data_IF_304943526482
#
_entry.id   IF_304943526482
#
_cell.length_a   1.000
_cell.length_b   1.000
_cell.length_c   1.000
_cell.angle_alpha   90.00
_cell.angle_beta   90.00
_cell.angle_gamma   90.00
#
_symmetry.space_group_name_H-M   'P 1'
#
loop_
_entity.id
_entity.type
_entity.pdbx_description
1 polymer ?
#
# COMPACT_ATOMS: atom_id res chain seq x y z
N UNK A 1 23.24 7.28 -15.26
CA UNK A 1 24.69 6.65 -15.14
C UNK A 1 24.87 6.93 -13.54
N UNK A 2 25.45 8.17 -13.37
CA UNK A 2 25.88 8.90 -12.00
C UNK A 2 25.06 7.92 -11.06
N UNK A 3 23.63 8.11 -10.60
CA UNK A 3 23.21 7.24 -9.72
C UNK A 3 23.51 6.12 -9.10
N UNK A 4 24.06 4.98 -10.88
CA UNK A 4 24.68 3.50 -10.31
C UNK A 4 25.80 3.39 -9.56
N UNK A 5 26.58 4.13 -10.07
CA UNK A 5 28.08 4.81 -9.82
C UNK A 5 27.68 4.82 -8.25
N UNK A 6 27.10 6.19 -7.95
CA UNK A 6 26.82 6.32 -6.14
C UNK A 6 26.21 5.33 -5.50
N UNK A 7 25.55 4.66 -5.90
CA UNK A 7 25.00 3.10 -5.08
C UNK A 7 25.60 2.25 -5.07
N UNK A 8 26.50 1.70 -6.21
CA UNK A 8 27.87 0.84 -6.42
C UNK A 8 28.71 1.35 -4.82
N UNK A 9 29.03 2.57 -4.91
CA UNK A 9 30.10 3.14 -3.94
C UNK A 9 29.77 2.75 -2.12
N UNK A 10 28.38 3.06 -1.92
CA UNK A 10 27.76 3.40 -0.71
C UNK A 10 27.64 2.03 -0.72
N UNK A 11 26.95 0.92 -1.26
CA UNK A 11 27.02 -0.91 -0.78
C UNK A 11 28.09 -0.76 -0.40
N UNK A 12 29.42 -0.69 -1.43
CA UNK A 12 30.59 -1.21 -0.73
C UNK A 12 31.27 -0.62 -0.02
N UNK A 13 30.81 0.51 0.52
CA UNK A 13 31.38 1.64 2.34
C UNK A 13 30.51 0.79 2.58
N UNK A 14 29.54 0.24 2.42
CA UNK A 14 28.42 -0.18 3.89
C UNK A 14 29.44 -1.73 4.39
N UNK A 15 29.16 -2.24 2.96
CA UNK A 15 29.61 -3.56 3.56
C UNK A 15 31.42 -3.96 3.91
N UNK A 16 32.07 -3.11 3.36
CA UNK A 16 33.29 -2.46 4.32
C UNK A 16 33.56 -2.25 5.45
N UNK A 17 32.23 -1.72 6.10
CA UNK A 17 32.57 -0.94 7.56
C UNK A 17 31.64 -2.12 8.33
N UNK A 18 31.01 -3.10 7.65
CA UNK A 18 30.59 -4.36 7.94
C UNK A 18 31.69 -5.30 8.44
N UNK A 19 32.30 -5.20 7.47
CA UNK A 19 33.24 -6.71 7.63
C UNK A 19 34.31 -6.04 8.25
N UNK A 20 34.66 -4.66 8.60
CA UNK A 20 36.01 -4.11 9.28
C UNK A 20 36.11 -4.54 11.02
N UNK A 21 34.93 -4.83 11.77
CA UNK A 21 35.00 -5.44 13.06
C UNK A 21 35.16 -6.57 13.14
N UNK A 22 35.09 -7.50 12.09
CA UNK A 22 35.65 -9.20 11.60
C UNK A 22 37.47 -9.23 11.39
N UNK A 23 37.21 -8.06 11.03
CA UNK A 23 38.83 -7.72 11.01
C UNK A 23 39.68 -7.02 11.50
N UNK A 24 39.09 -7.13 12.47
CA UNK A 24 40.45 -6.11 13.80
C UNK A 24 39.53 -6.85 14.38
N UNK A 25 38.28 -7.88 14.94
CA UNK A 25 38.50 -9.16 15.98
C UNK A 25 39.52 -10.08 15.85
N UNK A 26 40.27 -10.40 15.17
CA UNK A 26 41.18 -11.53 14.55
C UNK A 26 42.51 -11.09 15.66
N UNK A 27 43.21 -9.40 14.73
CA UNK A 27 44.10 -8.98 15.67
C UNK A 27 44.03 -9.17 16.78
N UNK A 28 42.66 -9.16 17.78
CA UNK A 28 42.48 -9.15 18.96
C UNK A 28 42.64 -10.08 19.89
N UNK A 29 43.25 -11.63 19.26
CA UNK A 29 43.18 -13.02 20.11
C UNK A 29 44.16 -12.99 19.82
N UNK A 30 45.55 -12.25 18.96
CA UNK A 30 46.70 -12.19 18.86
C UNK A 30 47.61 -11.95 20.41
N UNK A 31 46.90 -10.93 21.09
CA UNK A 31 47.45 -10.06 22.31
C UNK A 31 47.32 -11.54 23.16
N UNK A 32 46.57 -12.09 23.21
CA UNK A 32 46.16 -12.61 24.66
C UNK A 32 47.38 -13.76 24.70
N UNK A 33 48.09 -14.58 24.20
CA UNK A 33 49.28 -15.32 24.44
C UNK A 33 50.64 -14.72 24.50
N UNK A 34 50.48 -13.20 24.11
CA UNK A 34 51.53 -12.78 24.11
C UNK A 34 51.32 -11.75 25.76
N UNK A 35 50.42 -11.56 25.89
CA UNK A 35 49.88 -11.01 27.49
C UNK A 35 50.17 -11.96 28.57
N UNK A 36 49.87 -13.51 28.37
CA UNK A 36 50.34 -14.32 29.11
C UNK A 36 51.76 -14.34 29.13
N UNK A 37 52.54 -14.55 28.44
CA UNK A 37 53.92 -14.69 28.23
C UNK A 37 54.61 -13.23 29.18
N UNK A 38 54.05 -12.07 29.03
CA UNK A 38 54.71 -11.06 29.30
C UNK A 38 54.24 -11.30 31.72
N UNK A 39 52.94 -11.28 31.74
CA UNK A 39 52.61 -11.93 33.28
C UNK A 39 53.22 -12.94 33.98
N UNK A 40 53.47 -13.68 33.10
CA UNK A 40 54.43 -15.11 33.43
C UNK A 40 55.93 -14.49 33.63
N UNK A 41 56.54 -13.74 33.06
CA UNK A 41 57.50 -13.28 33.02
C UNK A 41 58.01 -12.06 34.24
N UNK A 42 56.83 -11.00 34.69
CA UNK A 42 56.71 -10.49 35.37
C UNK A 42 56.61 -11.61 36.63
N UNK A 43 56.16 -12.37 37.11
CA UNK A 43 55.97 -13.23 38.01
C UNK A 43 57.65 -14.07 38.68
N UNK A 44 58.13 -14.11 37.80
CA UNK A 44 59.43 -14.80 37.72
C UNK A 44 60.14 -13.75 38.04
N UNK A 45 60.08 -12.53 37.88
CA UNK A 45 60.75 -11.17 38.36
C UNK A 45 60.38 -10.99 39.61
N UNK A 46 59.32 -11.03 40.10
CA UNK A 46 58.68 -11.11 41.28
C UNK A 46 59.31 -12.18 42.65
N UNK A 47 59.25 -13.22 41.71
CA UNK A 47 59.35 -14.54 42.57
C UNK A 47 61.11 -14.22 43.02
N UNK A 48 62.19 -13.44 42.31
CA UNK A 48 63.53 -13.55 42.22
C UNK A 48 63.49 -12.21 43.37
N UNK A 49 62.84 -11.70 43.35
CA UNK A 49 62.98 -10.39 44.45
C UNK A 49 62.43 -10.77 45.47
N UNK A 50 61.62 -11.98 46.35
CA UNK A 50 60.70 -12.24 47.40
C UNK A 50 61.94 -12.95 47.63
N UNK A 51 62.85 -13.44 46.73
CA UNK A 51 63.91 -14.91 47.21
C UNK A 51 65.21 -14.05 47.65
N UNK A 52 65.42 -12.79 46.97
CA UNK A 52 66.41 -11.62 47.34
C UNK A 52 65.92 -11.04 48.98
N UNK A 53 65.04 -10.80 49.45
CA UNK A 53 64.65 -10.40 50.46
C UNK A 53 64.33 -11.25 51.67
N UNK A 54 64.23 -12.50 51.81
CA UNK A 54 64.64 -13.48 52.37
C UNK A 54 62.97 -13.70 53.07
N UNK A 55 62.08 -13.70 51.91
CA UNK A 55 60.12 -13.70 52.24
C UNK A 55 59.81 -15.10 52.18
N UNK A 56 60.82 -16.06 51.12
CA UNK A 56 60.37 -17.20 50.20
C UNK A 56 62.12 -18.93 51.01
N UNK A 57 61.05 -20.01 51.49
CA UNK A 57 62.32 -20.66 52.00
C UNK A 57 62.79 -20.97 50.41
N UNK A 58 64.24 -21.35 50.03
CA UNK A 58 64.87 -22.12 49.20
C UNK A 58 64.44 -23.13 48.27
N UNK A 59 63.79 -23.64 48.97
CA UNK A 59 62.96 -25.14 48.66
C UNK A 59 61.86 -24.77 47.77
N UNK A 60 60.73 -23.70 48.13
CA UNK A 60 59.57 -23.34 48.29
C UNK A 60 59.85 -22.50 46.43
N UNK A 61 60.81 -21.42 47.05
CA UNK A 61 61.45 -20.89 45.48
C UNK A 61 61.76 -21.14 44.47
N UNK A 62 62.38 -22.74 44.49
CA UNK A 62 62.75 -23.81 43.48
C UNK A 62 61.82 -24.07 43.12
N UNK A 63 60.76 -24.69 43.94
CA UNK A 63 59.49 -25.23 43.21
C UNK A 63 58.31 -24.15 42.05
N UNK A 64 58.03 -23.13 43.14
CA UNK A 64 57.43 -22.00 42.24
C UNK A 64 57.93 -21.56 40.81
N UNK A 65 59.52 -21.52 40.83
CA UNK A 65 60.17 -21.18 39.90
C UNK A 65 60.18 -21.82 38.43
N UNK A 66 60.49 -23.46 38.63
CA UNK A 66 60.25 -24.43 37.94
C UNK A 66 58.14 -24.77 37.13
N UNK A 67 57.63 -24.16 38.37
CA UNK A 67 56.25 -24.37 37.69
C UNK A 67 56.18 -23.04 37.05
N UNK A 68 56.40 -21.96 37.32
CA UNK A 68 56.09 -20.37 36.49
C UNK A 68 56.64 -20.73 34.93
N UNK A 69 57.68 -21.19 34.95
CA UNK A 69 58.81 -21.91 33.92
C UNK A 69 58.26 -22.86 32.80
N UNK A 70 57.13 -23.74 33.27
CA UNK A 70 56.75 -24.69 33.20
C UNK A 70 55.23 -23.89 32.05
N UNK A 71 55.20 -22.96 32.94
CA UNK A 71 53.36 -22.16 32.31
C UNK A 71 54.02 -21.02 31.08
N UNK A 72 55.25 -20.53 31.38
CA UNK A 72 56.04 -19.45 30.58
C UNK A 72 56.09 -20.69 29.04
N UNK A 73 56.96 -21.50 28.74
CA UNK A 73 57.48 -22.65 28.12
C UNK A 73 56.00 -22.99 27.43
N UNK A 74 55.08 -23.42 27.91
CA UNK A 74 53.63 -23.72 27.01
C UNK A 74 53.34 -22.60 27.01
N UNK A 75 53.38 -21.37 27.43
CA UNK A 75 52.56 -19.71 26.84
C UNK A 75 53.18 -19.70 25.32
N UNK A 76 54.25 -19.83 25.47
CA UNK A 76 55.97 -19.64 24.77
C UNK A 76 55.41 -20.26 23.19
N UNK A 77 54.99 -21.71 23.47
CA UNK A 77 55.02 -22.91 22.49
C UNK A 77 53.38 -22.26 21.78
N UNK A 78 52.08 -22.14 22.50
CA UNK A 78 50.81 -21.39 21.93
C UNK A 78 51.38 -20.36 20.90
N UNK A 79 52.16 -19.35 21.65
CA UNK A 79 52.83 -17.92 20.59
C UNK A 79 53.23 -18.59 19.43
N UNK A 80 54.02 -19.41 19.46
CA UNK A 80 54.31 -20.01 17.96
C UNK A 80 53.88 -20.45 17.33
N UNK A 81 53.00 -21.45 17.97
CA UNK A 81 51.57 -22.20 16.88
C UNK A 81 50.70 -21.31 16.27
N UNK A 82 50.38 -20.11 16.92
CA UNK A 82 49.59 -18.97 16.15
C UNK A 82 50.41 -18.02 15.48
N UNK A 83 51.57 -17.58 15.70
CA UNK A 83 52.75 -17.16 14.43
C UNK A 83 52.68 -17.75 13.43
N UNK A 84 52.40 -19.13 13.48
CA UNK A 84 52.36 -20.60 12.18
C UNK A 84 51.52 -20.35 11.78
N UNK A 85 50.53 -20.17 11.68
CA UNK A 85 49.19 -20.13 11.08
C UNK A 85 48.79 -18.99 10.03
N UNK A 86 48.96 -19.12 8.29
CA UNK A 86 48.99 -18.28 7.68
C UNK A 86 48.07 -17.27 7.83
N UNK A 87 48.27 -16.01 7.96
CA UNK A 87 47.50 -14.97 7.78
C UNK A 87 46.66 -15.06 6.46
N UNK A 88 46.43 -15.92 5.47
CA UNK A 88 45.81 -15.90 4.03
C UNK A 88 44.80 -16.48 4.27
N UNK A 89 44.48 -17.69 4.74
CA UNK A 89 43.71 -18.60 4.61
C UNK A 89 41.85 -17.67 4.12
N UNK A 90 41.78 -16.90 4.98
CA UNK A 90 40.29 -16.08 5.41
C UNK A 90 40.38 -14.78 4.57
N UNK A 91 41.24 -14.51 3.54
CA UNK A 91 40.93 -13.21 3.02
C UNK A 91 40.45 -13.63 1.39
N UNK A 92 40.43 -14.50 0.55
CA UNK A 92 39.94 -14.73 -0.52
C UNK A 92 38.18 -15.18 -0.55
N UNK A 93 37.26 -15.94 0.75
CA UNK A 93 36.21 -15.90 0.88
C UNK A 93 35.54 -14.70 1.06
N UNK A 94 36.48 -13.65 1.84
CA UNK A 94 35.80 -12.19 2.38
C UNK A 94 35.86 -11.28 1.15
N UNK A 95 36.37 -11.34 0.10
CA UNK A 95 37.38 -10.64 -1.45
C UNK A 95 35.87 -11.02 -2.01
N UNK A 96 35.71 -12.66 -2.08
CA UNK A 96 35.03 -13.27 -3.00
C UNK A 96 32.82 -12.60 -2.27
N UNK A 97 32.63 -12.80 -1.32
CA UNK A 97 31.13 -12.14 -0.53
C UNK A 97 31.45 -10.60 -1.39
N UNK A 98 32.22 -10.43 -0.91
CA UNK A 98 31.80 -8.49 -1.01
C UNK A 98 32.07 -8.27 -2.10
N UNK A 99 32.61 -9.06 -3.42
CA UNK A 99 32.41 -8.61 -5.08
C UNK A 99 31.03 -9.10 -5.51
N UNK A 100 30.63 -10.81 -4.78
CA UNK A 100 29.52 -11.43 -5.34
C UNK A 100 28.29 -10.83 -4.88
N UNK A 101 28.36 -10.13 -3.93
CA UNK A 101 26.66 -9.34 -3.19
C UNK A 101 26.49 -8.67 -4.48
N UNK A 102 27.31 -7.58 -4.86
CA UNK A 102 26.80 -6.30 -5.06
C UNK A 102 26.27 -6.71 -7.29
N UNK A 103 27.68 -7.75 -7.22
CA UNK A 103 27.08 -7.92 -8.75
C UNK A 103 26.28 -9.05 -8.52
N UNK A 104 25.65 -9.73 -8.16
CA UNK A 104 24.46 -10.42 -7.74
C UNK A 104 23.30 -9.48 -8.00
N UNK A 105 23.03 -8.43 -6.97
CA UNK A 105 22.35 -7.15 -6.69
C UNK A 105 21.59 -6.74 -8.02
N UNK A 106 22.95 -6.18 -8.66
CA UNK A 106 22.69 -5.40 -9.96
C UNK A 106 21.93 -6.69 -11.03
N UNK A 107 22.60 -8.21 -11.15
CA UNK A 107 22.59 -8.68 -11.76
C UNK A 107 20.83 -9.10 -11.89
N UNK A 108 20.40 -9.24 -10.80
CA UNK A 108 19.49 -9.52 -10.36
C UNK A 108 18.12 -8.43 -10.70
N UNK A 109 18.45 -7.30 -10.14
CA UNK A 109 17.93 -6.13 -10.74
C UNK A 109 18.13 -5.53 -12.41
N UNK A 110 18.69 -5.88 -12.80
CA UNK A 110 18.87 -6.16 -14.33
C UNK A 110 17.65 -7.07 -15.03
N UNK A 111 17.54 -8.24 -14.57
CA UNK A 111 16.53 -9.30 -14.98
C UNK A 111 15.37 -9.14 -14.27
N UNK A 112 15.56 -8.69 -13.07
CA UNK A 112 13.89 -8.81 -12.76
C UNK A 112 13.53 -7.34 -12.39
N UNK A 113 14.28 -6.41 -12.59
CA UNK A 113 13.57 -4.93 -12.16
C UNK A 113 13.40 -4.29 -13.47
N UNK A 114 12.83 -3.12 -13.46
CA UNK A 114 12.19 -2.28 -14.92
C UNK A 114 13.56 -1.07 -14.94
N UNK A 115 14.89 -1.04 -15.10
CA UNK A 115 16.03 -0.62 -15.49
C UNK A 115 15.69 0.71 -16.58
N UNK A 116 14.68 0.19 -17.24
CA UNK A 116 14.01 1.81 -18.40
C UNK A 116 12.94 2.33 -18.08
N UNK A 117 12.23 2.25 -17.15
CA UNK A 117 11.49 2.93 -16.89
C UNK A 117 11.98 4.41 -16.43
N UNK A 118 11.00 5.55 -17.43
CA UNK A 118 12.06 6.65 -16.92
C UNK A 118 11.91 6.96 -15.31
N UNK A 119 12.12 7.98 -14.69
CA UNK A 119 11.82 8.57 -13.51
C UNK A 119 10.43 9.27 -13.86
N UNK A 120 9.53 8.94 -13.12
CA UNK A 120 8.23 10.08 -13.16
C UNK A 120 8.42 10.96 -11.85
N UNK A 121 8.98 11.78 -11.76
CA UNK A 121 8.53 12.91 -10.84
C UNK A 121 7.26 13.24 -10.34
N UNK A 122 6.61 13.30 -9.19
CA UNK A 122 5.32 13.80 -8.94
C UNK A 122 4.68 14.74 -9.70
N UNK A 123 5.46 15.99 -10.25
CA UNK A 123 4.67 17.06 -10.83
C UNK A 123 4.95 16.29 -12.11
N UNK A 124 5.46 15.65 -12.65
CA UNK A 124 5.41 15.19 -14.43
C UNK A 124 3.95 14.11 -14.36
N UNK A 125 3.83 13.49 -13.24
CA UNK A 125 2.44 12.68 -13.03
C UNK A 125 1.67 13.52 -12.94
N UNK A 126 1.62 14.50 -12.35
CA UNK A 126 0.42 15.34 -11.60
C UNK A 126 0.22 16.14 -13.12
N UNK A 127 1.35 16.32 -14.48
CA UNK A 127 1.10 17.24 -15.19
C UNK A 127 0.12 16.10 -16.39
N UNK A 128 0.54 14.92 -16.28
CA UNK A 128 0.06 13.99 -17.37
C UNK A 128 -0.27 12.50 -16.44
N UNK A 129 -1.35 12.71 -15.70
CA UNK A 129 -1.91 11.52 -14.92
C UNK A 129 -2.37 10.22 -15.62
N UNK A 130 -2.16 10.07 -16.98
CA UNK A 130 -2.32 8.64 -17.86
C UNK A 130 -4.00 8.53 -17.27
N UNK A 131 -3.91 7.16 -16.98
CA UNK A 131 -5.26 6.33 -16.34
C UNK A 131 -5.09 6.45 -15.16
N UNK A 132 -4.31 7.43 -14.20
CA UNK A 132 -4.48 6.86 -12.90
C UNK A 132 -5.98 7.95 -12.45
N UNK A 133 -6.63 7.18 -12.10
CA UNK A 133 -8.48 8.35 -11.34
C UNK A 133 -7.77 8.87 -10.46
N UNK A 134 -6.86 8.52 -9.38
CA UNK A 134 -6.62 9.52 -8.68
C UNK A 134 -5.86 10.98 -8.58
N UNK A 135 -4.63 10.58 -9.28
CA UNK A 135 -4.04 11.36 -9.97
C UNK A 135 -4.92 12.63 -10.81
N UNK A 136 -5.58 12.25 -11.52
CA UNK A 136 -7.34 12.75 -12.14
C UNK A 136 -7.89 13.62 -11.43
N UNK A 137 -7.91 12.76 -9.96
CA UNK A 137 -8.88 13.36 -9.24
C UNK A 137 -8.39 14.29 -8.41
N UNK A 138 -6.64 14.56 -8.10
CA UNK A 138 -5.92 15.89 -7.40
C UNK A 138 -5.45 16.76 -8.25
N UNK A 139 -5.60 16.27 -9.64
CA UNK A 139 -5.05 17.58 -10.66
C UNK A 139 -6.53 18.66 -10.60
N UNK A 140 -7.77 17.49 -10.56
CA UNK A 140 -8.92 18.73 -10.70
C UNK A 140 -9.59 19.41 -9.46
N UNK A 141 -9.11 18.79 -8.25
CA UNK A 141 -9.74 19.39 -6.89
C UNK A 141 -8.63 20.37 -6.97
N UNK A 142 -7.23 20.46 -7.66
CA UNK A 142 -6.50 21.95 -7.45
C UNK A 142 -7.43 22.61 -8.30
N UNK A 143 -7.41 22.29 -9.52
CA UNK A 143 -8.26 23.50 -10.75
C UNK A 143 -9.14 23.48 -10.11
N UNK A 144 -10.29 23.24 -9.44
CA UNK A 144 -11.43 23.85 -8.73
C UNK A 144 -11.52 24.50 -7.04
N UNK A 145 -10.45 24.18 -6.63
CA UNK A 145 -9.68 25.17 -5.64
C UNK A 145 -9.13 26.40 -6.18
N UNK A 146 -8.34 26.54 -7.50
CA UNK A 146 -8.22 27.76 -8.25
C UNK A 146 -9.40 28.52 -8.65
N UNK A 147 -9.86 27.55 -9.33
CA UNK A 147 -11.40 28.37 -10.01
C UNK A 147 -12.86 27.55 -9.51
N UNK A 148 -13.45 28.20 -8.47
CA UNK A 148 -14.35 27.80 -7.49
C UNK A 148 -15.78 27.75 -8.20
N UNK A 149 -16.04 28.97 -9.09
CA UNK A 149 -16.92 28.98 -10.60
C UNK A 149 -17.17 28.02 -11.56
N UNK A 150 -16.06 26.88 -11.69
CA UNK A 150 -15.91 26.36 -12.93
C UNK A 150 -17.13 25.22 -12.70
N UNK A 151 -18.21 25.61 -12.76
CA UNK A 151 -19.54 24.16 -12.71
C UNK A 151 -19.13 22.81 -13.80
N UNK A 152 -18.37 23.33 -14.94
CA UNK A 152 -18.16 22.15 -15.72
C UNK A 152 -17.21 21.27 -14.87
N UNK A 153 -16.45 21.75 -14.45
CA UNK A 153 -15.51 20.69 -13.82
C UNK A 153 -16.16 20.20 -12.19
N UNK A 154 -17.06 20.83 -11.79
CA UNK A 154 -17.59 20.37 -10.53
C UNK A 154 -18.76 19.42 -11.03
N UNK A 155 -19.16 19.34 -12.42
CA UNK A 155 -20.26 18.89 -12.92
C UNK A 155 -19.46 17.34 -13.26
N UNK A 156 -18.04 17.03 -13.93
CA UNK A 156 -17.10 16.24 -14.06
C UNK A 156 -16.74 15.54 -12.94
N UNK A 157 -16.51 15.90 -11.88
CA UNK A 157 -15.89 15.39 -10.92
C UNK A 157 -16.86 14.76 -9.81
N UNK A 158 -17.94 15.18 -9.85
CA UNK A 158 -19.69 14.98 -8.86
C UNK A 158 -19.16 12.95 -8.82
N UNK A 159 -19.63 12.45 -10.38
CA UNK A 159 -19.93 10.70 -10.36
C UNK A 159 -18.67 10.26 -10.16
N UNK A 160 -17.22 10.97 -10.18
CA UNK A 160 -16.12 10.21 -9.93
C UNK A 160 -16.01 9.98 -8.51
N UNK A 161 -16.37 10.90 -7.81
CA UNK A 161 -16.14 10.85 -6.37
C UNK A 161 -17.37 9.66 -5.90
N UNK A 162 -18.83 9.74 -6.63
CA UNK A 162 -19.70 8.65 -6.62
C UNK A 162 -18.71 7.53 -6.90
N UNK A 163 -18.47 7.67 -7.10
CA UNK A 163 -18.16 6.09 -7.84
C UNK A 163 -16.44 5.69 -7.11
N UNK A 164 -16.01 6.30 -6.26
CA UNK A 164 -14.83 6.22 -5.40
C UNK A 164 -15.05 6.39 -4.06
N UNK A 165 -16.79 6.15 -4.20
CA UNK A 165 -16.90 6.01 -2.45
C UNK A 165 -16.94 7.29 -1.66
N UNK A 166 -15.95 8.36 -1.92
CA UNK A 166 -16.56 9.89 -1.23
C UNK A 166 -17.52 10.65 -1.54
N UNK A 167 -19.02 10.58 -1.44
CA UNK A 167 -20.12 10.55 -0.99
C UNK A 167 -20.04 11.62 -0.41
N UNK A 168 -19.30 12.62 0.34
CA UNK A 168 -19.65 13.85 1.01
C UNK A 168 -19.06 14.97 0.10
N UNK A 169 -17.83 14.24 -0.69
CA UNK A 169 -17.59 15.59 -1.50
C UNK A 169 -18.44 15.06 -2.85
N UNK A 170 -18.60 14.11 -3.25
CA UNK A 170 -20.15 13.63 -4.54
C UNK A 170 -21.00 14.91 -4.00
N UNK A 171 -21.88 14.78 -2.80
CA UNK A 171 -22.47 15.62 -2.63
C UNK A 171 -22.40 16.99 -2.48
N UNK A 172 -21.33 17.42 -2.42
CA UNK A 172 -20.90 19.28 -2.45
C UNK A 172 -20.65 19.01 -3.82
N UNK A 173 -20.26 18.75 -4.68
CA UNK A 173 -19.81 19.18 -5.87
C UNK A 173 -20.66 18.70 -6.92
N UNK A 174 -21.96 17.85 -6.74
CA UNK A 174 -23.66 18.06 -7.47
C UNK A 174 -23.92 19.48 -6.48
N UNK A 175 -23.80 19.56 -5.51
CA UNK A 175 -24.54 21.06 -5.48
C UNK A 175 -23.48 22.60 -6.06
N UNK A 176 -21.90 22.56 -6.01
CA UNK A 176 -21.66 23.65 -6.62
C UNK A 176 -22.25 23.61 -8.41
N UNK A 177 -22.25 22.34 -9.12
CA UNK A 177 -22.84 22.09 -10.24
C UNK A 177 -24.00 22.49 -10.51
N UNK A 178 -25.15 22.46 -9.93
CA UNK A 178 -26.60 22.68 -9.76
C UNK A 178 -26.00 24.31 -9.50
N UNK A 179 -25.86 25.05 -8.22
CA UNK A 179 -25.99 26.47 -8.40
C UNK A 179 -25.22 26.89 -9.20
N UNK A 180 -24.07 26.26 -9.97
CA UNK A 180 -23.76 27.66 -11.04
C UNK A 180 -24.10 27.00 -12.74
N UNK A 181 -24.11 25.81 -12.84
CA UNK A 181 -25.18 25.53 -14.21
C UNK A 181 -26.53 25.33 -14.32
N UNK A 182 -27.40 25.50 -13.38
CA UNK A 182 -28.65 25.29 -12.87
C UNK A 182 -29.10 23.97 -13.04
N UNK A 183 -30.31 23.83 -12.43
CA UNK A 183 -30.71 22.14 -12.47
C UNK A 183 -31.08 21.26 -13.82
N UNK A 184 -30.59 20.52 -13.38
CA UNK A 184 -30.79 19.28 -15.08
C UNK A 184 -30.76 17.87 -14.06
N UNK A 185 -31.67 17.00 -14.86
CA UNK A 185 -32.04 15.76 -14.54
C UNK A 185 -30.69 14.90 -13.76
N UNK A 186 -30.16 14.62 -14.47
CA UNK A 186 -29.03 14.28 -14.57
C UNK A 186 -27.63 14.10 -13.11
N UNK A 187 -28.00 15.87 -13.15
CA UNK A 187 -27.36 16.53 -11.92
C UNK A 187 -27.83 16.12 -10.62
N UNK A 188 -29.16 16.66 -11.13
CA UNK A 188 -30.49 16.03 -9.51
C UNK A 188 -30.11 14.85 -9.05
N UNK A 189 -30.46 14.03 -10.38
CA UNK A 189 -30.03 12.68 -10.16
C UNK A 189 -29.26 12.04 -9.51
N UNK A 190 -27.96 12.63 -9.84
CA UNK A 190 -26.26 12.61 -8.97
C UNK A 190 -26.32 12.77 -7.28
N UNK A 191 -26.99 14.06 -7.70
CA UNK A 191 -27.58 14.74 -5.77
C UNK A 191 -28.35 13.63 -5.26
N UNK A 192 -29.18 12.92 -5.58
CA UNK A 192 -30.46 12.28 -5.25
C UNK A 192 -29.56 10.96 -4.37
N UNK A 193 -28.83 10.51 -5.66
CA UNK A 193 -27.78 9.21 -5.19
C UNK A 193 -26.99 8.71 -4.29
N UNK A 194 -26.38 10.37 -4.33
CA UNK A 194 -25.73 10.66 -3.09
C UNK A 194 -26.35 10.71 -1.90
N UNK A 195 -27.21 11.21 -1.70
CA UNK A 195 -28.28 11.27 -0.51
C UNK A 195 -28.58 9.98 -0.28
N UNK A 196 -29.22 8.86 -1.13
CA UNK A 196 -29.47 8.02 -0.49
C UNK A 196 -28.70 7.01 -0.31
N UNK A 197 -27.26 7.04 -1.04
CA UNK A 197 -26.18 6.21 -0.49
C UNK A 197 -25.73 6.86 1.40
N UNK A 198 -25.77 7.96 1.54
CA UNK A 198 -25.72 8.34 2.52
C UNK A 198 -26.64 8.09 3.92
N UNK A 199 -27.77 7.69 3.10
CA UNK A 199 -29.11 7.31 4.11
C UNK A 199 -29.27 6.18 4.54
N UNK A 200 -27.67 5.12 3.91
CA UNK A 200 -27.69 3.58 3.36
C UNK A 200 -29.04 3.25 2.82
N UNK A 201 -29.55 3.98 1.97
CA UNK A 201 -30.55 3.37 1.12
C UNK A 201 -32.32 3.96 1.52
N UNK A 202 -32.10 5.05 1.90
CA UNK A 202 -33.21 5.45 2.73
C UNK A 202 -33.33 6.55 1.87
N UNK A 203 -34.83 6.43 1.63
CA UNK A 203 -34.70 8.05 0.55
C UNK A 203 -35.62 9.22 1.66
N UNK A 204 -35.30 10.15 1.88
CA UNK A 204 -35.36 11.04 2.80
C UNK A 204 -36.22 12.06 2.46
N UNK A 205 -36.49 13.05 3.41
CA UNK A 205 -37.59 14.37 2.47
C UNK A 205 -36.51 15.01 1.64
N UNK A 206 -35.49 15.26 1.52
CA UNK A 206 -34.14 16.28 1.06
C UNK A 206 -34.20 15.40 -0.64
N UNK A 207 -33.85 14.00 -0.12
CA UNK A 207 -34.17 13.17 -1.57
C UNK A 207 -35.68 13.47 -2.00
N UNK A 208 -36.67 13.57 -1.59
CA UNK A 208 -37.56 13.49 -2.07
C UNK A 208 -38.16 14.97 -2.47
N UNK A 209 -37.34 15.95 -2.14
CA UNK A 209 -37.63 16.92 -2.68
C UNK A 209 -36.73 17.23 -4.06
N UNK A 210 -35.60 16.59 -4.03
CA UNK A 210 -34.63 15.98 -5.15
C UNK A 210 -35.29 15.90 -6.53
N UNK A 211 -35.74 14.46 -6.27
CA UNK A 211 -36.72 13.97 -7.07
C UNK A 211 -37.75 14.56 -7.35
N UNK A 212 -38.81 14.83 -6.85
CA UNK A 212 -39.74 16.12 -7.23
C UNK A 212 -39.41 17.24 -7.81
N UNK A 213 -37.86 17.55 -8.11
CA UNK A 213 -37.20 18.91 -8.87
C UNK A 213 -37.42 18.25 -10.39
N UNK A 214 -36.82 16.35 -10.59
CA UNK A 214 -36.55 16.13 -11.46
C UNK A 214 -37.87 16.14 -12.06
N UNK A 215 -39.02 15.89 -11.66
CA UNK A 215 -40.35 15.07 -12.38
C UNK A 215 -41.02 16.41 -12.78
N UNK A 216 -40.42 17.74 -12.47
CA UNK A 216 -40.74 19.30 -13.00
C UNK A 216 -40.24 19.28 -14.06
N UNK A 217 -38.28 18.87 -14.25
CA UNK A 217 -38.09 18.88 -15.72
C UNK A 217 -38.27 17.56 -16.64
N UNK A 218 -38.93 16.58 -15.76
CA UNK A 218 -38.92 15.57 -17.10
C UNK A 218 -40.37 14.62 -16.30
N UNK A 219 -41.62 14.88 -16.19
CA UNK A 219 -42.61 14.66 -15.90
C UNK A 219 -42.89 12.73 -15.25
N UNK A 220 -41.89 11.77 -16.74
CA UNK A 220 -41.79 11.34 -17.04
C UNK A 220 -40.72 10.21 -16.36
N UNK A 221 -40.03 10.69 -15.83
CA UNK A 221 -38.62 9.91 -15.32
C UNK A 221 -39.08 8.78 -14.65
N UNK A 222 -38.34 7.75 -15.04
CA UNK A 222 -39.24 6.19 -14.43
C UNK A 222 -37.92 6.17 -13.32
N UNK A 223 -37.03 6.81 -13.32
CA UNK A 223 -36.03 6.68 -11.75
C UNK A 223 -36.31 7.49 -10.71
N UNK A 224 -36.81 8.47 -11.18
CA UNK A 224 -37.96 9.58 -9.89
C UNK A 224 -38.98 9.01 -9.56
N UNK A 225 -39.83 8.33 -10.56
CA UNK A 225 -41.24 7.75 -9.89
C UNK A 225 -41.08 6.39 -9.00
N UNK A 226 -39.73 5.70 -9.51
CA UNK A 226 -39.51 4.20 -8.96
C UNK A 226 -39.27 5.09 -7.31
N UNK A 227 -38.22 5.99 -7.15
CA UNK A 227 -37.69 6.35 -5.63
C UNK A 227 -38.65 6.91 -5.29
N UNK A 228 -39.13 7.70 -5.65
CA UNK A 228 -40.42 8.32 -4.73
C UNK A 228 -41.84 7.25 -3.98
N UNK A 229 -41.67 6.24 -5.69
CA UNK A 229 -42.67 5.16 -4.63
C UNK A 229 -41.89 3.74 -3.58
N UNK A 230 -40.74 3.99 -3.62
CA UNK A 230 -39.53 3.30 -2.48
C UNK A 230 -40.00 4.28 -1.15
N UNK A 231 -39.85 5.34 -1.35
CA UNK A 231 -39.94 6.41 0.19
C UNK A 231 -41.51 6.36 0.40
N UNK A 232 -42.77 6.08 -0.23
CA UNK A 232 -43.51 6.07 0.12
C UNK A 232 -43.53 4.60 0.49
N UNK A 233 -43.32 3.55 0.30
CA UNK A 233 -42.65 2.19 0.67
C UNK A 233 -42.58 1.90 2.23
N UNK A 234 -41.25 2.87 2.37
CA UNK A 234 -40.38 3.04 3.37
C UNK A 234 -41.35 3.75 4.83
N UNK A 235 -41.57 4.75 4.14
CA UNK A 235 -42.82 5.60 4.92
C UNK A 235 -44.40 4.74 5.85
N UNK A 236 -44.11 3.76 5.32
CA UNK A 236 -45.47 2.52 5.46
C UNK A 236 -46.72 2.97 5.39
N UNK A 237 -46.54 3.78 4.03
CA UNK A 237 -48.06 3.98 2.69
C UNK A 237 -47.94 3.13 1.49
N UNK A 238 -47.93 1.86 2.16
CA UNK A 238 -48.49 1.04 1.30
C UNK A 238 -49.27 0.88 -0.35
N UNK A 239 -50.69 1.27 0.01
CA UNK A 239 -51.45 1.90 -1.25
C UNK A 239 -51.20 2.64 -1.70
N UNK A 240 -50.40 3.62 -1.54
CA UNK A 240 -49.91 4.74 -2.34
C UNK A 240 -48.49 4.21 -2.99
N UNK A 241 -47.72 3.66 -2.38
CA UNK A 241 -46.81 3.07 -3.03
C UNK A 241 -46.84 1.45 -3.94
N UNK A 242 -48.36 1.06 -4.31
CA UNK A 242 -48.45 0.24 -4.69
C UNK A 242 -49.15 1.01 -6.12
N UNK A 243 -49.79 2.17 -5.91
CA UNK A 243 -50.18 2.75 -6.94
C UNK A 243 -49.40 3.46 -7.72
N UNK A 244 -48.53 3.83 -7.34
CA UNK A 244 -47.56 4.65 -7.84
C UNK A 244 -46.50 3.57 -8.82
N UNK A 245 -46.05 2.46 -8.11
CA UNK A 245 -45.64 1.04 -8.45
C UNK A 245 -46.31 0.99 -9.67
N UNK A 246 -47.32 0.25 -9.61
CA UNK A 246 -48.01 -0.23 -11.04
C UNK A 246 -48.06 1.21 -11.83
N UNK A 247 -48.26 2.29 -11.76
CA UNK A 247 -48.65 3.56 -12.63
C UNK A 247 -46.86 3.55 -13.75
N UNK A 248 -46.05 3.22 -12.68
CA UNK A 248 -44.66 3.27 -12.99
C UNK A 248 -44.61 2.23 -14.39
N UNK A 249 -45.06 0.95 -13.88
CA UNK A 249 -45.23 -0.21 -14.78
C UNK A 249 -46.31 -0.46 -16.38
N UNK A 250 -47.22 0.80 -15.62
CA UNK A 250 -48.19 0.56 -16.92
C UNK A 250 -47.07 1.99 -18.16
N UNK A 251 -45.91 2.87 -17.40
CA UNK A 251 -45.60 3.98 -18.04
C UNK A 251 -44.46 3.41 -19.04
N UNK A 252 -44.04 1.98 -18.42
CA UNK A 252 -42.46 1.63 -18.89
C UNK A 252 -42.79 0.76 -19.88
N UNK A 253 -41.79 0.79 -21.22
CA UNK A 253 -41.85 -0.23 -21.95
C UNK A 253 -41.56 -1.45 -21.96
N UNK A 254 -42.50 -2.31 -22.75
CA UNK A 254 -42.26 -3.47 -22.76
C UNK A 254 -40.83 -3.93 -23.11
N UNK A 255 -40.31 -4.94 -21.73
CA UNK A 255 -39.32 -5.62 -21.53
C UNK A 255 -37.95 -4.53 -20.93
N UNK A 256 -38.71 -3.45 -20.43
CA UNK A 256 -37.89 -2.80 -19.29
C UNK A 256 -37.01 -3.10 -18.60
N UNK A 257 -35.63 -3.13 -18.53
CA UNK A 257 -35.03 -3.50 -17.86
C UNK A 257 -35.39 -3.58 -15.94
N UNK A 258 -35.76 -2.37 -16.00
CA UNK A 258 -36.22 -2.09 -14.26
C UNK A 258 -37.74 -2.79 -14.12
N UNK A 259 -38.81 -3.34 -14.68
CA UNK A 259 -39.67 -3.98 -14.94
C UNK A 259 -39.99 -4.97 -13.51
N UNK A 260 -38.29 -6.12 -13.88
CA UNK A 260 -38.48 -6.72 -12.74
C UNK A 260 -38.88 -6.67 -11.23
N UNK A 261 -37.75 -5.78 -11.18
CA UNK A 261 -37.76 -4.71 -9.94
C UNK A 261 -39.21 -4.02 -9.64
N UNK A 262 -39.43 -3.31 -10.26
CA UNK A 262 -40.64 -2.69 -10.09
C UNK A 262 -42.30 -3.84 -9.41
N UNK A 263 -41.88 -4.63 -10.45
CA UNK A 263 -42.82 -5.95 -10.40
C UNK A 263 -42.89 -6.79 -8.54
N UNK A 264 -41.50 -6.99 -7.95
CA UNK A 264 -41.19 -7.13 -7.21
C UNK A 264 -41.69 -6.25 -5.75
N UNK A 265 -41.87 -5.12 -6.18
CA UNK A 265 -42.40 -3.93 -4.91
C UNK A 265 -43.95 -4.00 -5.14
N UNK A 266 -44.48 -4.47 -6.27
CA UNK A 266 -45.61 -4.54 -6.79
C UNK A 266 -46.21 -5.69 -5.94
N UNK A 267 -45.43 -6.93 -5.66
CA UNK A 267 -45.80 -7.83 -5.23
C UNK A 267 -46.30 -7.82 -3.77
N UNK A 268 -44.63 -6.99 -2.89
CA UNK A 268 -44.32 -6.74 -1.81
C UNK A 268 -45.36 -6.06 -0.64
N UNK A 269 -45.69 -4.88 -1.97
CA UNK A 269 -46.97 -4.55 -1.43
C UNK A 269 -48.54 -4.94 -1.59
N UNK A 270 -48.56 -6.22 -2.01
CA UNK A 270 -50.04 -6.85 -2.10
C UNK A 270 -50.66 -7.00 -3.54
N UNK A 271 -50.15 -5.90 -3.99
CA UNK A 271 -50.54 -6.11 -5.73
C UNK A 271 -50.30 -7.50 -6.80
N UNK A 272 -50.60 -7.18 -7.92
CA UNK A 272 -50.32 -8.42 -8.36
C UNK A 272 -49.67 -7.98 -9.93
N UNK A 273 -48.56 -8.23 -10.04
CA UNK A 273 -47.13 -7.89 -11.34
C UNK A 273 -47.75 -8.21 -12.48
N UNK A 274 -47.43 -6.78 -12.97
CA UNK A 274 -47.70 -6.78 -14.61
C UNK A 274 -47.48 -8.19 -15.22
N UNK A 275 -47.91 -9.14 -15.61
CA UNK A 275 -47.57 -10.42 -16.15
C UNK A 275 -46.58 -9.87 -17.18
N UNK A 276 -45.28 -10.85 -17.42
CA UNK A 276 -44.58 -11.00 -18.66
C UNK A 276 -45.05 -11.08 -20.60
N UNK A 277 -46.73 -10.86 -20.54
CA UNK A 277 -47.08 -11.13 -21.49
C UNK A 277 -47.32 -10.26 -22.59
N UNK A 278 -46.36 -9.54 -22.03
CA UNK A 278 -45.28 -8.15 -23.41
C UNK A 278 -44.64 -8.88 -23.80
N UNK A 279 -43.21 -10.02 -22.87
CA UNK A 279 -42.27 -10.63 -23.54
C UNK A 279 -42.75 -11.25 -24.91
N UNK A 280 -43.24 -10.55 -25.89
CA UNK A 280 -42.95 -11.36 -27.61
C UNK A 280 -41.07 -12.21 -27.30
N UNK A 281 -41.60 -13.46 -27.41
CA UNK A 281 -39.63 -13.89 -27.53
C UNK A 281 -39.75 -13.57 -29.19
N UNK A 282 -38.47 -12.69 -29.40
CA UNK A 282 -37.66 -13.06 -30.76
C UNK A 282 -37.89 -14.62 -31.51
N UNK A 283 -38.84 -15.15 -32.07
CA UNK A 283 -38.80 -16.07 -33.07
C UNK A 283 -37.61 -15.80 -33.70
N UNK A 284 -36.81 -16.26 -33.91
CA UNK A 284 -35.61 -16.78 -35.19
C UNK A 284 -36.58 -17.45 -36.09
N UNK A 285 -37.22 -16.97 -37.04
CA UNK A 285 -37.24 -17.82 -37.92
C UNK A 285 -36.16 -18.44 -38.61
N UNK A 286 -35.94 -20.01 -37.94
CA UNK A 286 -35.17 -20.97 -38.71
C UNK A 286 -35.81 -20.89 -40.20
N UNK A 287 -34.50 -20.40 -40.98
CA UNK A 287 -35.33 -20.91 -42.65
C UNK A 287 -35.40 -22.01 -42.51
N UNK A 288 -36.37 -22.84 -43.33
CA UNK A 288 -36.14 -24.11 -43.90
C UNK A 288 -35.96 -23.65 -45.19
N UNK A 289 -34.78 -24.58 -45.62
CA UNK A 289 -34.20 -24.62 -47.08
C UNK A 289 -35.27 -25.56 -48.30
N UNK A 290 -35.07 -25.82 -49.37
CA UNK A 290 -35.06 -26.31 -50.26
C UNK A 290 -34.22 -25.83 -50.56
#
# INVERSE_FOLDING_TARGET
>A
MLIWIVFAVIATAVIASLLHPFASGLARIDSGAADACRVYRDQLVDLDRDMETSQLPRNEYEYARAEIARRLFKATEQQCEERRRPPHAHRWPKLAISLFLPLASIGLYARLGSPDMPSQPLQARLEDPGHNIAMLISKTERHLASQPDDGRGWNVIAPVYLRTGRIAEAKSAYRNALRILGPDVDRLGGLAEALMIEAQGSVTADTLDILRQILRLEPKNPRALFYIAVGMEQAGRTTKALADFEALAKLSPAGAAWLPLVNQHISANGGVPLAASRQKPHMTAAGDSR
#
